data_IF_901315942445
#
_entry.id   IF_901315942445
#
_cell.length_a   1.000
_cell.length_b   1.000
_cell.length_c   1.000
_cell.angle_alpha   90.00
_cell.angle_beta   90.00
_cell.angle_gamma   90.00
#
_symmetry.space_group_name_H-M   'P 1'
#
loop_
_entity.id
_entity.type
_entity.pdbx_description
1 polymer ?
#
# COMPACT_ATOMS: atom_id res chain seq x y z
N UNK A 1 -6.51 -8.69 -29.50
CA UNK A 1 -6.03 -8.17 -28.74
C UNK A 1 -4.78 -9.33 -27.74
N UNK A 2 -3.63 -9.82 -28.30
CA UNK A 2 -3.08 -10.93 -28.08
C UNK A 2 -2.74 -10.61 -26.51
N UNK A 3 -3.08 -11.38 -25.25
CA UNK A 3 -2.45 -11.56 -24.10
C UNK A 3 -0.94 -12.15 -23.76
N UNK A 4 0.20 -11.44 -23.69
CA UNK A 4 1.43 -11.94 -23.18
C UNK A 4 0.94 -12.27 -21.95
N UNK A 5 1.57 -13.98 -21.52
CA UNK A 5 1.48 -13.97 -19.94
C UNK A 5 3.13 -14.16 -19.45
N UNK A 6 2.99 -14.28 -18.21
CA UNK A 6 4.35 -13.93 -17.46
C UNK A 6 4.03 -13.94 -16.07
N UNK A 7 4.84 -13.97 -15.39
CA UNK A 7 4.64 -14.13 -13.66
C UNK A 7 6.15 -12.94 -13.04
N UNK A 8 6.15 -12.48 -12.00
CA UNK A 8 7.15 -11.58 -11.40
C UNK A 8 7.89 -12.67 -10.92
N UNK A 9 9.34 -12.52 -11.56
CA UNK A 9 10.32 -13.16 -10.31
C UNK A 9 11.25 -12.28 -9.83
N UNK A 10 11.82 -12.63 -8.76
CA UNK A 10 12.93 -11.30 -8.26
C UNK A 10 12.68 -9.62 -8.84
N UNK A 11 11.57 -9.43 -9.11
CA UNK A 11 11.37 -8.07 -9.46
C UNK A 11 11.44 -7.49 -11.21
N UNK A 12 11.45 -8.71 -11.53
CA UNK A 12 11.58 -9.22 -13.10
C UNK A 12 10.21 -9.93 -14.07
N UNK A 13 9.50 -9.01 -14.91
CA UNK A 13 8.65 -10.24 -16.15
C UNK A 13 9.40 -11.32 -16.31
N UNK A 14 8.77 -12.42 -16.11
CA UNK A 14 9.49 -13.76 -17.15
C UNK A 14 8.36 -14.48 -17.77
N UNK A 15 8.06 -14.27 -18.91
CA UNK A 15 7.58 -15.17 -19.78
C UNK A 15 7.29 -16.83 -19.80
N UNK A 16 5.93 -16.61 -20.21
CA UNK A 16 5.40 -18.00 -19.80
C UNK A 16 6.31 -18.73 -21.13
N UNK A 17 6.61 -18.01 -22.38
CA UNK A 17 7.13 -18.87 -23.50
C UNK A 17 7.52 -17.42 -24.30
N UNK A 18 8.05 -17.66 -25.67
CA UNK A 18 8.51 -16.82 -26.39
C UNK A 18 8.10 -16.35 -27.04
N UNK A 19 8.56 -14.65 -27.24
CA UNK A 19 7.64 -13.67 -27.74
C UNK A 19 8.22 -13.24 -29.02
N UNK A 20 8.36 -12.84 -30.16
CA UNK A 20 8.30 -11.76 -30.83
C UNK A 20 8.03 -10.62 -31.39
N UNK A 21 8.63 -10.04 -30.38
CA UNK A 21 8.40 -8.55 -30.59
C UNK A 21 9.77 -7.89 -30.70
N UNK A 22 9.81 -7.05 -31.45
CA UNK A 22 11.22 -6.06 -31.72
C UNK A 22 12.26 -5.39 -30.54
N UNK A 23 12.74 -5.46 -30.25
CA UNK A 23 13.35 -4.96 -29.41
C UNK A 23 13.15 -3.42 -29.20
N UNK A 24 13.15 -3.32 -28.20
CA UNK A 24 12.69 -1.62 -27.63
C UNK A 24 11.22 -1.65 -27.57
N UNK A 25 10.42 -2.74 -27.78
CA UNK A 25 9.12 -2.60 -27.74
C UNK A 25 8.41 -2.17 -26.26
N UNK A 26 8.20 -1.22 -25.83
CA UNK A 26 7.19 -0.80 -24.62
C UNK A 26 6.10 -1.30 -24.31
N UNK A 27 6.31 -2.16 -23.49
CA UNK A 27 5.29 -3.09 -22.36
C UNK A 27 4.45 -2.25 -21.42
N UNK A 28 3.39 -2.66 -21.34
CA UNK A 28 2.46 -2.41 -19.97
C UNK A 28 2.18 -3.59 -19.72
N UNK A 29 2.10 -3.38 -18.25
CA UNK A 29 1.22 -4.27 -17.35
C UNK A 29 -0.07 -3.60 -16.64
N UNK A 30 -0.78 -4.85 -17.02
CA UNK A 30 -2.55 -4.42 -16.99
C UNK A 30 -2.36 -4.96 -15.45
N UNK A 31 -2.32 -4.48 -14.77
CA UNK A 31 -3.01 -4.89 -13.03
C UNK A 31 -4.61 -4.23 -13.16
N UNK A 32 -5.38 -5.46 -12.63
CA UNK A 32 -7.19 -5.14 -12.45
C UNK A 32 -6.87 -4.38 -10.98
N UNK A 33 -6.74 -3.19 -10.81
CA UNK A 33 -6.79 -2.58 -9.73
C UNK A 33 -7.65 -2.06 -9.65
N UNK A 34 -8.47 -2.09 -8.97
CA UNK A 34 -9.82 -1.04 -8.85
C UNK A 34 -9.44 0.53 -8.72
N UNK A 35 -10.45 1.03 -9.02
CA UNK A 35 -10.56 2.23 -9.74
C UNK A 35 -10.51 2.96 -8.64
N UNK A 36 -9.70 3.98 -8.22
CA UNK A 36 -9.60 4.64 -7.10
C UNK A 36 -11.03 5.36 -5.88
N UNK A 37 -11.74 6.12 -6.76
CA UNK A 37 -12.57 6.53 -6.49
C UNK A 37 -14.07 5.82 -6.41
N UNK A 38 -14.07 4.38 -6.59
CA UNK A 38 -14.93 3.57 -6.44
C UNK A 38 -15.34 3.29 -5.24
N UNK A 39 -16.10 3.80 -4.62
CA UNK A 39 -16.42 3.11 -3.00
C UNK A 39 -17.36 2.57 -2.61
N UNK A 40 -18.08 1.69 -3.75
CA UNK A 40 -18.34 0.57 -3.54
C UNK A 40 -18.72 -0.65 -2.61
N UNK A 41 -19.61 -1.43 -1.71
CA UNK A 41 -19.00 -2.34 -0.84
C UNK A 41 -17.97 -3.36 -2.14
N UNK A 42 -18.78 -3.94 -2.76
CA UNK A 42 -17.99 -4.79 -3.60
C UNK A 42 -16.62 -4.26 -4.39
N UNK A 43 -16.27 -2.75 -4.68
CA UNK A 43 -15.02 -2.25 -5.14
C UNK A 43 -14.11 -2.45 -3.79
N UNK A 44 -14.65 -2.75 -2.88
CA UNK A 44 -13.97 -2.10 -1.10
C UNK A 44 -13.60 -4.02 -1.02
N UNK A 45 -14.07 -4.95 -1.23
CA UNK A 45 -13.97 -6.07 -0.94
C UNK A 45 -13.43 -6.66 -1.74
N UNK A 46 -13.09 -6.12 -3.20
CA UNK A 46 -11.76 -6.45 -4.13
C UNK A 46 -10.61 -6.04 -3.58
N UNK A 47 -10.46 -4.68 -3.26
CA UNK A 47 -9.92 -4.22 -2.90
C UNK A 47 -8.94 -4.70 -1.47
N UNK A 48 -9.47 -5.23 -0.53
CA UNK A 48 -9.43 -5.70 0.22
C UNK A 48 -8.39 -7.01 0.38
N UNK A 49 -9.55 -7.89 -0.98
CA UNK A 49 -8.57 -9.07 -1.27
C UNK A 49 -7.10 -9.02 -1.83
N UNK A 50 -6.95 -8.02 -2.64
CA UNK A 50 -5.88 -7.81 -2.86
C UNK A 50 -4.54 -6.82 -1.93
N UNK A 51 -5.46 -6.62 -1.22
CA UNK A 51 -4.24 -6.16 0.06
C UNK A 51 -3.81 -7.39 0.78
N UNK A 52 -4.75 -8.62 0.99
CA UNK A 52 -4.08 -9.69 1.80
C UNK A 52 -3.45 -10.79 1.00
N UNK A 53 -3.93 -9.96 -0.26
CA UNK A 53 -2.35 -10.87 -1.07
C UNK A 53 -1.22 -10.57 -0.80
N UNK A 54 -0.77 -9.41 -0.53
CA UNK A 54 0.72 -8.43 -0.71
C UNK A 54 1.16 -9.48 0.94
N UNK A 55 0.89 -9.96 1.84
CA UNK A 55 1.45 -10.83 3.42
C UNK A 55 1.57 -9.28 4.37
N UNK A 56 1.92 -10.72 4.80
CA UNK A 56 3.36 -9.77 6.30
C UNK A 56 4.48 -8.85 5.37
N UNK A 57 4.22 -8.01 5.08
CA UNK A 57 6.01 -6.60 4.79
C UNK A 57 6.87 -6.66 5.83
N UNK A 58 6.78 -6.83 7.06
CA UNK A 58 7.45 -6.73 8.01
C UNK A 58 7.47 -8.39 8.31
N UNK A 59 8.27 -8.86 9.56
CA UNK A 59 8.69 -10.01 10.30
C UNK A 59 7.63 -9.93 11.96
N UNK A 60 7.72 -10.73 12.50
CA UNK A 60 6.88 -10.49 13.60
C UNK A 60 7.76 -9.37 14.60
N UNK A 61 9.32 -9.35 14.80
CA UNK A 61 10.10 -9.27 15.46
C UNK A 61 10.21 -7.35 15.27
N UNK A 62 10.32 -7.32 14.04
CA UNK A 62 9.96 -6.17 13.23
C UNK A 62 9.04 -5.08 13.79
N UNK A 63 7.76 -5.91 13.52
CA UNK A 63 6.60 -5.12 14.28
C UNK A 63 6.62 -4.90 15.86
N UNK A 64 7.32 -5.99 16.53
CA UNK A 64 6.88 -5.54 17.90
C UNK A 64 8.11 -4.50 17.77
N UNK A 65 9.08 -4.47 16.94
CA UNK A 65 10.15 -3.49 17.35
C UNK A 65 9.52 -1.92 16.94
N UNK A 66 8.71 -2.04 15.62
CA UNK A 66 7.86 -0.59 15.14
C UNK A 66 6.87 -0.59 16.33
N UNK A 67 5.70 -1.14 16.91
CA UNK A 67 4.70 -0.60 17.87
C UNK A 67 5.24 -0.19 18.79
N UNK A 68 7.13 -0.73 19.65
CA UNK A 68 7.15 0.09 20.46
C UNK A 68 7.71 1.55 20.56
N UNK A 69 8.71 1.80 19.23
CA UNK A 69 8.56 3.43 18.67
C UNK A 69 7.73 4.21 18.46
N UNK A 70 6.12 3.37 17.90
CA UNK A 70 4.86 3.99 17.82
C UNK A 70 3.97 4.19 19.14
N UNK A 71 4.89 3.63 20.24
CA UNK A 71 4.02 3.78 21.56
C UNK A 71 4.66 4.99 22.18
N UNK A 72 5.80 5.26 22.09
CA UNK A 72 6.84 6.48 22.38
C UNK A 72 6.63 7.55 21.85
N UNK A 73 6.86 7.66 20.31
CA UNK A 73 5.68 8.76 19.74
C UNK A 73 4.99 9.07 19.74
N UNK A 74 3.42 8.05 20.18
CA UNK A 74 1.99 8.19 20.08
C UNK A 74 1.93 9.04 21.52
N UNK A 75 2.51 8.75 22.42
CA UNK A 75 2.67 9.25 24.13
C UNK A 75 3.22 10.43 23.68
N UNK A 76 4.16 10.96 23.24
CA UNK A 76 4.87 12.58 22.40
C UNK A 76 3.60 13.29 22.00
N UNK A 77 3.33 12.92 20.97
CA UNK A 77 2.22 13.79 19.78
C UNK A 77 0.75 13.78 20.98
N UNK A 78 0.50 12.97 21.43
CA UNK A 78 -0.56 13.05 23.00
C UNK A 78 -0.41 14.33 23.54
N UNK A 79 0.74 14.44 24.18
CA UNK A 79 1.05 15.41 24.83
C UNK A 79 1.11 16.93 24.16
N UNK A 80 2.00 16.82 23.36
CA UNK A 80 1.85 17.96 22.32
C UNK A 80 0.42 18.64 22.11
N UNK A 81 -0.57 17.66 21.62
CA UNK A 81 -1.95 17.90 21.32
C UNK A 81 -2.56 18.77 22.68
N UNK A 82 -2.54 17.71 24.13
CA UNK A 82 -2.91 18.70 24.98
C UNK A 82 -2.64 19.64 25.19
N UNK A 83 -1.17 20.05 25.33
CA UNK A 83 -0.63 21.70 25.52
C UNK A 83 -1.03 22.79 24.31
N UNK A 84 -1.43 22.13 23.13
CA UNK A 84 -2.44 22.88 22.03
C UNK A 84 -3.26 23.39 22.56
N UNK A 85 -4.26 22.42 22.59
CA UNK A 85 -5.75 22.51 23.00
C UNK A 85 -5.89 23.39 24.26
N UNK A 86 -5.01 23.00 25.28
CA UNK A 86 -5.30 23.71 26.51
C UNK A 86 -4.84 25.26 26.00
N UNK A 87 -3.74 25.69 24.91
CA UNK A 87 -3.41 27.02 24.78
C UNK A 87 -4.35 27.66 23.85
N UNK A 88 -5.37 26.50 22.93
CA UNK A 88 -6.46 27.29 22.30
C UNK A 88 -7.60 27.82 23.08
N UNK A 89 -7.83 27.79 24.49
CA UNK A 89 -8.74 28.29 25.11
C UNK A 89 -8.55 30.18 25.46
N UNK A 90 -8.09 30.35 24.82
CA UNK A 90 -8.12 32.27 24.06
C UNK A 90 -9.05 32.70 24.00
N UNK A 91 -9.72 34.45 24.07
CA UNK A 91 -10.83 34.95 24.05
C UNK A 91 -11.43 35.24 22.82
N UNK A 92 -11.29 34.16 22.08
CA UNK A 92 -11.89 34.44 20.91
C UNK A 92 -12.68 33.03 20.22
N UNK A 93 -13.39 32.81 20.98
CA UNK A 93 -15.06 32.44 20.83
C UNK A 93 -16.11 33.19 21.34
#
# INVERSE_FOLDING_TARGET
MSTIRGIIRDGKVVLDGPVTLPEGTQVTIATPLPADDDNSPEAIQRRLVLMDAFGAWMSEDELAAWERVRAEDKAFQLSQWEKWSRGGSGPWQ
#
